data_IF_158443043875
#
_entry.id   IF_158443043875
#
_cell.length_a   1.000
_cell.length_b   1.000
_cell.length_c   1.000
_cell.angle_alpha   90.00
_cell.angle_beta   90.00
_cell.angle_gamma   90.00
#
_symmetry.space_group_name_H-M   'P 1'
#
loop_
_entity.id
_entity.type
_entity.pdbx_description
1 polymer ?
#
# COMPACT_ATOMS: atom_id res chain seq x y z
N UNK A 1 8.23 33.36 18.92
CA UNK A 1 8.68 33.21 17.45
C UNK A 1 7.32 34.63 17.65
N UNK A 2 7.79 35.47 16.27
CA UNK A 2 6.94 36.86 16.51
C UNK A 2 5.93 36.97 15.55
N UNK A 3 6.08 36.01 14.72
CA UNK A 3 4.65 35.66 13.92
C UNK A 3 5.09 33.85 14.04
N UNK A 4 3.37 33.24 13.36
CA UNK A 4 3.11 32.01 12.76
C UNK A 4 2.19 32.15 12.05
N UNK A 5 2.42 31.37 10.78
CA UNK A 5 1.47 31.02 10.16
C UNK A 5 1.58 29.70 9.14
N UNK A 6 0.65 29.01 9.36
CA UNK A 6 0.34 27.84 9.29
C UNK A 6 -0.70 27.51 7.85
N UNK A 7 -0.07 26.72 7.10
CA UNK A 7 -1.04 26.68 5.64
C UNK A 7 -1.13 25.29 5.71
N UNK A 8 -2.00 24.73 5.91
CA UNK A 8 -2.55 23.45 6.12
C UNK A 8 -3.79 23.42 5.31
N UNK A 9 -4.48 22.28 4.39
CA UNK A 9 -5.13 22.04 4.06
C UNK A 9 -6.41 20.59 4.48
N UNK A 10 -4.98 19.78 5.41
CA UNK A 10 -5.66 18.74 6.51
C UNK A 10 -4.82 18.89 7.96
N UNK A 11 -5.31 18.50 8.98
CA UNK A 11 -4.97 18.49 10.47
C UNK A 11 -4.00 18.77 10.48
N UNK A 12 -3.55 20.50 11.27
CA UNK A 12 -2.23 20.20 11.53
C UNK A 12 -2.35 20.29 13.32
N UNK A 13 -1.17 19.69 13.92
CA UNK A 13 -1.21 19.80 15.48
C UNK A 13 -1.57 21.67 15.87
N UNK A 14 -2.51 22.11 16.10
CA UNK A 14 -2.68 23.68 16.44
C UNK A 14 -2.79 23.68 17.59
N UNK A 15 -3.19 22.46 18.87
CA UNK A 15 -2.78 22.69 20.32
C UNK A 15 -1.56 23.09 21.21
N UNK A 16 -0.51 23.44 20.23
CA UNK A 16 0.79 24.00 20.07
C UNK A 16 0.64 25.31 20.50
N UNK A 17 -0.23 26.13 19.29
CA UNK A 17 -0.16 27.56 19.15
C UNK A 17 -0.88 27.79 19.93
N UNK A 18 -1.74 27.37 20.94
CA UNK A 18 -2.72 27.55 21.63
C UNK A 18 -2.42 29.45 22.85
N UNK A 19 -3.34 30.26 22.39
CA UNK A 19 -2.89 30.95 22.96
C UNK A 19 -1.86 32.45 21.88
N UNK A 20 -1.51 31.87 21.08
CA UNK A 20 -0.55 32.66 19.90
C UNK A 20 -1.49 33.28 18.69
N UNK A 21 -0.89 34.17 18.25
CA UNK A 21 -1.33 34.94 16.95
C UNK A 21 -0.97 33.86 15.81
N UNK A 22 -2.02 33.68 15.13
CA UNK A 22 -1.92 32.59 13.98
C UNK A 22 -2.68 32.92 12.71
N UNK A 23 -1.87 32.89 11.44
CA UNK A 23 -2.57 33.22 10.62
C UNK A 23 -2.85 31.83 9.71
N UNK A 24 -4.04 31.47 9.91
CA UNK A 24 -4.33 29.70 8.95
C UNK A 24 -4.62 30.28 7.55
N UNK A 25 -4.08 29.45 6.86
CA UNK A 25 -4.42 29.19 4.87
C UNK A 25 -4.75 28.06 4.50
N UNK A 26 -5.06 28.00 3.91
CA UNK A 26 -4.74 26.61 2.69
C UNK A 26 -3.25 26.51 2.10
N UNK A 27 -2.96 25.12 1.42
CA UNK A 27 -1.03 24.95 1.20
C UNK A 27 -1.25 25.37 0.02
N UNK A 28 -2.50 25.80 -0.92
CA UNK A 28 -2.37 26.47 -2.58
C UNK A 28 -2.00 28.19 -2.25
N UNK A 29 -2.52 28.37 -1.27
CA UNK A 29 -2.74 30.23 -0.50
C UNK A 29 -0.88 30.41 -0.31
N UNK A 30 -0.50 28.79 0.74
CA UNK A 30 0.95 29.24 1.23
C UNK A 30 2.14 29.32 -0.06
N UNK A 31 1.73 28.49 -0.80
CA UNK A 31 2.99 28.53 -1.97
C UNK A 31 2.28 29.62 -3.06
N UNK A 32 1.55 30.01 -3.29
CA UNK A 32 1.36 31.48 -4.49
C UNK A 32 0.95 32.76 -3.41
N UNK A 33 0.94 33.30 -2.07
CA UNK A 33 1.57 34.31 -1.34
C UNK A 33 2.02 34.39 -0.23
N UNK A 34 3.03 33.64 -0.39
CA UNK A 34 4.19 33.52 1.11
C UNK A 34 4.31 34.89 1.24
N UNK A 35 4.60 35.71 0.47
CA UNK A 35 5.30 37.17 1.09
C UNK A 35 4.39 37.97 1.80
N UNK A 36 2.74 37.78 1.30
CA UNK A 36 1.89 38.70 2.01
C UNK A 36 1.57 37.66 3.09
N UNK A 37 1.66 36.33 3.49
CA UNK A 37 1.11 35.55 4.63
C UNK A 37 2.14 35.72 5.39
N UNK A 38 3.45 35.90 4.98
CA UNK A 38 4.31 36.16 6.06
C UNK A 38 4.68 38.15 6.79
N UNK A 39 4.49 38.63 5.75
CA UNK A 39 4.05 40.24 6.18
C UNK A 39 2.73 40.11 6.66
N UNK A 40 1.64 39.44 6.87
CA UNK A 40 0.58 39.19 7.43
C UNK A 40 0.85 38.87 9.29
N UNK A 41 2.07 38.00 9.07
CA UNK A 41 2.30 37.26 10.98
C UNK A 41 3.06 38.02 11.42
N UNK A 42 3.81 38.88 10.75
CA UNK A 42 4.97 39.93 11.00
C UNK A 42 4.28 41.33 11.46
N UNK A 43 3.12 41.70 10.93
CA UNK A 43 2.54 42.92 11.78
C UNK A 43 1.74 42.51 12.68
N UNK A 44 1.29 41.07 13.04
CA UNK A 44 0.34 40.45 14.09
C UNK A 44 -0.57 40.55 14.19
N UNK A 45 -1.00 40.66 12.54
CA UNK A 45 -2.61 41.29 12.22
C UNK A 45 -3.45 39.67 12.23
N UNK A 46 -2.96 38.91 12.79
CA UNK A 46 -3.45 37.45 12.84
C UNK A 46 -4.69 37.71 14.04
N UNK A 47 -5.46 36.82 14.28
CA UNK A 47 -6.25 36.23 15.38
C UNK A 47 -5.51 35.62 16.57
N UNK A 48 -5.56 35.73 18.18
CA UNK A 48 -5.07 34.64 18.88
C UNK A 48 -5.99 33.70 18.44
N UNK A 49 -5.08 32.60 18.12
CA UNK A 49 -5.19 31.14 18.55
C UNK A 49 -5.75 30.45 19.69
N UNK A 50 -6.98 30.03 20.06
CA UNK A 50 -7.60 29.29 21.28
C UNK A 50 -7.99 28.19 21.00
N UNK A 51 -7.42 27.23 21.40
CA UNK A 51 -7.61 25.93 21.24
C UNK A 51 -9.17 25.16 22.02
N UNK A 52 -10.53 25.00 21.33
CA UNK A 52 -11.63 24.54 22.15
C UNK A 52 -11.29 23.25 22.54
N UNK A 53 -12.22 22.98 23.55
CA UNK A 53 -11.81 21.62 23.70
C UNK A 53 -12.12 20.23 22.84
N UNK A 54 -12.52 20.68 21.73
CA UNK A 54 -12.68 20.00 20.63
C UNK A 54 -11.55 19.24 19.94
N UNK A 55 -10.90 20.47 19.81
CA UNK A 55 -9.30 20.37 19.21
C UNK A 55 -8.44 19.00 19.68
N UNK A 56 -7.99 19.35 20.98
CA UNK A 56 -7.61 18.49 21.48
C UNK A 56 -8.32 17.22 22.01
N UNK A 57 -9.72 16.92 22.22
CA UNK A 57 -10.03 15.72 22.73
C UNK A 57 -9.99 14.57 21.05
N UNK A 58 -10.15 15.68 19.90
CA UNK A 58 -9.93 14.70 18.72
C UNK A 58 -8.53 13.79 18.42
N UNK A 59 -7.48 14.67 18.73
CA UNK A 59 -6.22 13.63 18.79
C UNK A 59 -6.17 12.94 19.73
N UNK A 60 -6.63 13.07 21.02
CA UNK A 60 -6.54 11.88 21.88
C UNK A 60 -7.67 11.15 21.79
N UNK A 61 -8.43 11.34 21.23
CA UNK A 61 -9.91 10.48 21.19
C UNK A 61 -9.88 9.39 20.10
N UNK A 62 -9.07 9.63 18.76
CA UNK A 62 -8.61 9.26 17.81
C UNK A 62 -7.49 8.00 18.30
N UNK A 63 -6.98 8.25 19.20
CA UNK A 63 -5.73 7.68 19.70
C UNK A 63 -6.10 6.30 20.75
N UNK A 64 -7.43 6.57 21.27
CA UNK A 64 -7.74 5.75 22.60
C UNK A 64 -8.97 5.25 22.25
N UNK A 65 -9.90 5.25 20.89
CA UNK A 65 -11.03 4.56 20.56
C UNK A 65 -11.20 3.93 19.10
N UNK A 66 -10.04 4.07 18.76
CA UNK A 66 -9.63 3.15 17.70
C UNK A 66 -9.61 1.76 17.84
N UNK A 67 -10.64 1.08 16.87
CA UNK A 67 -10.70 -0.56 17.45
C UNK A 67 -9.33 -1.31 17.17
N UNK A 68 -8.89 -2.59 17.82
CA UNK A 68 -7.36 -3.46 17.43
C UNK A 68 -7.29 -3.47 16.10
N UNK A 69 -8.74 -3.90 15.32
CA UNK A 69 -8.78 -4.29 14.06
C UNK A 69 -8.45 -3.18 12.92
N UNK A 70 -9.08 -1.72 13.68
CA UNK A 70 -8.79 -0.93 12.69
C UNK A 70 -6.84 -0.10 12.60
N UNK A 71 -6.02 -0.16 13.80
CA UNK A 71 -4.74 -0.33 13.63
C UNK A 71 -4.44 -0.98 13.11
N UNK A 72 -4.55 -2.32 13.25
CA UNK A 72 -3.64 -3.45 12.19
C UNK A 72 -3.74 -3.28 10.92
N UNK A 73 -4.93 -3.39 10.57
CA UNK A 73 -5.52 -2.53 9.01
C UNK A 73 -4.62 -1.07 8.74
N UNK A 74 -4.86 -0.16 9.51
CA UNK A 74 -3.62 0.83 9.09
C UNK A 74 -2.61 0.50 8.44
N UNK A 75 -1.99 -0.22 10.03
CA UNK A 75 0.24 -0.62 9.78
C UNK A 75 0.01 -1.42 8.37
N UNK A 76 -1.29 -2.61 8.13
CA UNK A 76 -1.10 -3.41 6.74
C UNK A 76 -1.06 -2.73 5.58
N UNK A 77 -2.03 -1.57 5.65
CA UNK A 77 -2.48 -0.22 4.67
C UNK A 77 -1.03 0.17 4.65
N UNK A 78 -0.06 1.09 5.29
CA UNK A 78 0.64 1.39 5.30
C UNK A 78 2.16 0.71 4.39
N UNK A 79 1.79 -0.64 4.75
CA UNK A 79 2.95 -1.73 4.00
C UNK A 79 2.46 -2.08 2.83
N UNK A 80 1.73 -2.09 2.38
CA UNK A 80 1.06 -2.35 1.14
C UNK A 80 1.24 -1.24 0.39
N UNK A 81 0.88 -0.37 0.96
CA UNK A 81 0.88 1.02 -0.44
C UNK A 81 2.33 1.15 -0.53
N UNK A 82 2.84 0.79 0.47
CA UNK A 82 4.77 1.10 -0.08
C UNK A 82 5.43 -0.29 -0.81
N UNK A 83 4.83 -1.13 -0.95
CA UNK A 83 5.17 -2.01 -1.82
C UNK A 83 4.80 -2.46 -2.88
N UNK A 84 3.66 -1.77 -3.13
CA UNK A 84 2.95 -1.04 -4.46
C UNK A 84 3.51 -0.93 -5.63
N UNK A 85 4.70 0.40 -5.32
CA UNK A 85 5.54 0.19 -6.50
C UNK A 85 6.45 -0.29 -7.48
N UNK A 86 7.08 -1.08 -6.20
CA UNK A 86 8.05 -2.86 -6.81
C UNK A 86 7.01 -3.42 -6.79
N UNK A 87 6.08 -3.83 -7.04
CA UNK A 87 5.42 -4.89 -7.61
C UNK A 87 4.60 -4.40 -8.68
N UNK A 88 4.23 -3.72 -9.20
CA UNK A 88 3.90 -2.83 -10.44
C UNK A 88 5.20 -2.32 -11.65
N UNK A 89 6.22 -1.65 -11.10
CA UNK A 89 7.26 -1.72 -12.02
C UNK A 89 8.02 -3.17 -12.24
N UNK A 90 8.55 -3.64 -11.25
CA UNK A 90 8.65 -5.16 -11.32
C UNK A 90 8.03 -5.74 -12.30
N UNK A 91 6.81 -5.88 -11.78
CA UNK A 91 5.99 -7.18 -12.70
C UNK A 91 5.75 -6.12 -14.30
N UNK A 92 5.68 -5.34 -14.30
CA UNK A 92 5.78 -4.34 -16.13
C UNK A 92 6.95 -5.03 -16.64
N UNK A 93 8.18 -4.65 -16.06
CA UNK A 93 9.65 -5.18 -16.73
C UNK A 93 9.42 -7.06 -16.99
N UNK A 94 8.88 -7.56 -16.08
CA UNK A 94 8.75 -8.69 -15.93
C UNK A 94 8.06 -9.59 -17.35
N UNK A 95 6.97 -8.84 -17.40
CA UNK A 95 5.64 -8.99 -18.46
C UNK A 95 6.48 -8.48 -19.86
N UNK A 96 7.53 -7.66 -19.55
CA UNK A 96 8.17 -6.74 -21.08
C UNK A 96 9.47 -8.08 -21.52
N UNK A 97 9.65 -9.13 -20.35
CA UNK A 97 10.82 -10.10 -20.58
C UNK A 97 10.31 -11.11 -21.26
N UNK A 98 9.13 -11.31 -20.86
CA UNK A 98 8.13 -12.46 -21.70
C UNK A 98 7.82 -11.80 -23.40
N UNK A 99 7.55 -10.70 -23.09
CA UNK A 99 7.11 -10.12 -24.82
C UNK A 99 8.13 -9.94 -25.44
N UNK A 100 9.57 -9.96 -25.47
CA UNK A 100 10.70 -9.67 -26.02
C UNK A 100 11.50 -10.82 -26.26
N UNK A 101 10.92 -12.24 -25.30
CA UNK A 101 11.59 -13.11 -25.59
C UNK A 101 10.87 -14.36 -26.68
N UNK A 102 11.66 -15.13 -27.68
CA UNK A 102 11.01 -15.92 -28.22
C UNK A 102 11.06 -17.52 -27.75
N UNK A 103 9.55 -17.68 -27.40
CA UNK A 103 9.37 -19.42 -26.86
C UNK A 103 9.81 -20.63 -27.70
N UNK A 104 10.52 -20.89 -29.10
CA UNK A 104 10.82 -20.81 -29.91
C UNK A 104 11.92 -21.48 -29.36
N UNK A 105 13.06 -21.01 -28.72
CA UNK A 105 14.59 -21.51 -28.37
C UNK A 105 14.92 -22.31 -27.70
N UNK A 106 13.82 -21.84 -26.28
CA UNK A 106 13.74 -22.80 -24.49
C UNK A 106 12.61 -22.50 -24.12
N UNK A 107 11.52 -23.05 -24.28
CA UNK A 107 10.60 -23.44 -23.38
C UNK A 107 10.24 -22.93 -21.96
N UNK A 108 11.58 -23.90 -21.38
CA UNK A 108 11.69 -24.04 -20.19
C UNK A 108 12.45 -22.41 -19.46
N UNK A 109 12.85 -21.84 -20.61
CA UNK A 109 13.54 -20.62 -19.89
C UNK A 109 13.19 -19.63 -20.87
N UNK A 110 11.80 -19.39 -21.05
CA UNK A 110 10.89 -18.63 -21.95
C UNK A 110 10.85 -16.86 -20.26
N UNK A 111 11.05 -15.80 -20.92
CA UNK A 111 11.47 -14.79 -20.29
C UNK A 111 12.83 -14.77 -20.38
N UNK A 112 13.84 -15.13 -20.42
CA UNK A 112 14.99 -15.35 -20.83
C UNK A 112 16.40 -15.69 -21.60
N UNK A 113 15.55 -16.08 -22.60
CA UNK A 113 16.13 -16.80 -23.64
C UNK A 113 17.02 -15.76 -24.34
N UNK A 114 16.52 -14.35 -25.09
CA UNK A 114 17.64 -13.84 -25.20
C UNK A 114 17.93 -12.58 -24.06
N UNK A 115 19.24 -11.61 -24.68
CA UNK A 115 19.64 -10.89 -23.18
C UNK A 115 18.74 -10.18 -23.43
N UNK A 116 17.67 -9.45 -23.84
CA UNK A 116 16.78 -8.60 -23.61
C UNK A 116 16.38 -8.54 -23.11
N UNK A 117 15.19 -9.70 -22.87
CA UNK A 117 14.62 -10.58 -22.19
C UNK A 117 15.34 -10.94 -20.61
N UNK A 118 16.24 -11.25 -20.99
CA UNK A 118 16.72 -11.31 -19.23
C UNK A 118 17.10 -10.36 -18.52
N UNK A 119 17.86 -9.38 -19.52
CA UNK A 119 17.93 -7.82 -18.75
C UNK A 119 16.77 -7.32 -18.15
N UNK A 120 15.67 -7.34 -18.66
CA UNK A 120 14.00 -7.34 -18.04
C UNK A 120 13.87 -8.12 -17.38
N UNK A 121 13.80 -9.19 -17.12
CA UNK A 121 13.24 -10.19 -15.97
C UNK A 121 14.22 -10.05 -15.20
N UNK A 122 15.61 -9.71 -15.17
CA UNK A 122 16.69 -9.72 -13.53
C UNK A 122 16.46 -8.44 -13.05
N UNK A 123 16.40 -7.23 -13.88
CA UNK A 123 15.42 -6.06 -13.04
C UNK A 123 14.56 -6.16 -12.67
N UNK A 124 13.28 -6.81 -13.30
CA UNK A 124 12.04 -7.08 -12.67
C UNK A 124 12.25 -7.88 -11.51
N UNK A 125 12.68 -8.83 -11.31
CA UNK A 125 12.97 -9.75 -10.55
C UNK A 125 13.99 -9.19 -8.83
N UNK A 126 14.60 -8.38 -8.72
CA UNK A 126 15.41 -7.45 -8.47
C UNK A 126 14.27 -6.75 -7.63
N UNK A 127 13.52 -6.46 -8.31
CA UNK A 127 12.28 -5.41 -7.82
C UNK A 127 11.09 -6.07 -7.03
N UNK A 128 10.93 -7.15 -7.77
CA UNK A 128 9.81 -8.17 -6.96
C UNK A 128 10.74 -8.65 -5.90
N UNK A 129 11.85 -8.82 -5.52
CA UNK A 129 12.85 -9.70 -4.57
C UNK A 129 12.74 -8.63 -3.04
N UNK A 130 12.23 -7.03 -3.37
CA UNK A 130 12.09 -6.22 -2.14
C UNK A 130 10.51 -6.33 -2.06
N UNK A 131 9.65 -6.92 -2.52
CA UNK A 131 8.13 -6.35 -2.18
C UNK A 131 7.88 -7.47 -0.61
N UNK A 132 8.59 -8.31 -0.25
CA UNK A 132 8.69 -9.04 1.40
C UNK A 132 8.88 -7.69 2.15
N UNK A 133 10.38 -7.25 1.87
CA UNK A 133 11.54 -6.54 3.02
C UNK A 133 10.58 -4.85 3.00
N UNK A 134 9.64 -4.57 2.07
CA UNK A 134 9.39 -3.35 1.78
C UNK A 134 7.98 -4.02 2.62
N UNK A 135 7.35 -4.72 2.29
CA UNK A 135 5.97 -4.67 3.02
C UNK A 135 6.06 -4.57 5.08
N UNK A 136 7.16 -5.29 4.92
CA UNK A 136 7.19 -6.00 6.40
C UNK A 136 8.01 -4.57 7.11
N UNK A 137 9.23 -3.77 6.32
CA UNK A 137 9.55 -2.53 6.68
C UNK A 137 8.65 -1.56 7.03
N UNK A 138 8.24 -1.33 6.16
CA UNK A 138 6.90 -0.33 6.24
C UNK A 138 5.19 -0.56 7.05
N UNK A 139 5.36 -1.72 7.69
CA UNK A 139 4.64 -2.59 8.82
C UNK A 139 5.49 -1.99 10.17
N UNK A 140 6.07 -2.29 9.98
CA UNK A 140 7.15 -1.84 11.76
C UNK A 140 7.35 -0.33 11.69
N UNK A 141 7.57 0.47 10.57
CA UNK A 141 7.82 1.63 10.41
C UNK A 141 6.70 2.26 11.13
N UNK A 142 5.31 2.01 10.67
CA UNK A 142 4.07 2.44 10.87
C UNK A 142 3.75 2.34 12.54
N UNK A 143 4.59 0.96 13.11
CA UNK A 143 4.08 0.95 14.51
C UNK A 143 5.42 1.98 15.37
N UNK A 144 6.78 1.57 15.34
CA UNK A 144 8.24 1.85 16.19
C UNK A 144 8.49 3.00 15.21
N UNK A 145 8.12 3.79 14.06
CA UNK A 145 8.75 5.02 13.55
C UNK A 145 9.82 4.56 12.66
N UNK A 146 11.34 5.15 12.75
CA UNK A 146 12.20 5.02 11.58
C UNK A 146 13.40 3.74 12.44
N UNK A 147 13.39 3.51 13.69
CA UNK A 147 13.96 2.24 14.04
C UNK A 147 13.11 0.84 13.58
N UNK A 148 11.97 0.81 13.49
CA UNK A 148 11.56 -0.28 13.08
C UNK A 148 11.51 -0.79 11.95
N UNK A 149 12.09 0.21 10.87
CA UNK A 149 12.20 0.22 9.35
C UNK A 149 13.33 -1.20 8.89
N UNK A 150 14.38 -1.07 9.90
CA UNK A 150 15.39 -1.90 9.88
C UNK A 150 14.93 -3.49 10.04
N UNK A 151 14.50 -3.42 11.27
CA UNK A 151 14.46 -4.99 11.79
C UNK A 151 13.05 -5.64 10.98
N UNK A 152 12.26 -4.85 10.27
CA UNK A 152 10.72 -5.48 9.64
C UNK A 152 11.67 -5.68 8.28
N UNK A 153 12.34 -4.65 7.96
CA UNK A 153 13.21 -5.04 6.69
C UNK A 153 13.51 -6.72 6.35
N UNK A 154 14.75 -6.56 7.36
CA UNK A 154 15.22 -8.02 7.96
C UNK A 154 14.26 -9.38 8.00
N UNK A 155 13.55 -9.30 8.56
CA UNK A 155 12.21 -9.67 8.90
C UNK A 155 11.47 -10.42 7.45
N UNK A 156 11.08 -9.05 6.68
CA UNK A 156 10.03 -9.30 5.29
C UNK A 156 11.36 -10.27 4.35
N UNK A 157 13.11 -9.89 4.54
CA UNK A 157 13.86 -11.05 3.97
C UNK A 157 14.08 -11.80 4.40
N UNK A 158 13.98 -12.54 5.34
CA UNK A 158 13.89 -13.42 6.09
C UNK A 158 12.81 -14.43 5.64
N UNK A 159 11.47 -13.86 5.94
CA UNK A 159 10.34 -14.76 5.12
C UNK A 159 10.39 -15.16 4.16
N UNK A 160 11.37 -14.15 2.67
CA UNK A 160 11.91 -14.73 1.50
C UNK A 160 12.41 -16.11 1.34
N UNK A 161 13.23 -15.82 2.03
CA UNK A 161 14.29 -17.01 1.86
C UNK A 161 14.11 -18.43 3.01
N UNK A 162 13.13 -18.11 3.83
CA UNK A 162 12.54 -19.16 4.80
C UNK A 162 11.62 -20.33 4.31
N UNK A 163 10.62 -19.87 2.98
CA UNK A 163 9.79 -20.31 2.17
C UNK A 163 8.42 -19.74 3.25
N UNK A 164 8.32 -19.01 4.36
CA UNK A 164 7.39 -18.41 4.59
C UNK A 164 6.59 -17.05 4.38
N UNK A 165 7.34 -16.52 3.25
CA UNK A 165 6.78 -16.35 1.86
C UNK A 165 5.96 -14.87 2.75
N UNK A 166 4.39 -14.48 2.10
CA UNK A 166 3.66 -13.02 2.29
C UNK A 166 3.41 -13.28 3.81
N UNK A 167 2.98 -14.44 4.43
CA UNK A 167 2.39 -14.90 5.60
C UNK A 167 3.73 -14.30 6.61
N UNK A 168 4.78 -14.77 6.32
CA UNK A 168 5.72 -14.30 7.40
C UNK A 168 6.07 -13.60 7.41
N UNK A 169 6.19 -12.37 6.31
CA UNK A 169 6.55 -11.40 6.11
C UNK A 169 5.35 -9.94 7.04
N UNK A 170 4.27 -10.21 7.04
CA UNK A 170 3.00 -10.17 7.53
C UNK A 170 3.28 -9.77 9.64
N UNK A 171 3.66 -11.07 9.56
CA UNK A 171 3.97 -11.40 11.03
C UNK A 171 5.02 -10.26 11.60
N UNK A 172 6.55 -10.63 10.76
CA UNK A 172 7.74 -10.18 10.77
C UNK A 172 7.63 -8.61 10.88
N UNK A 173 6.53 -7.96 10.36
CA UNK A 173 6.15 -6.60 9.92
C UNK A 173 5.75 -5.99 11.24
N UNK A 174 4.76 -6.87 12.01
CA UNK A 174 4.25 -6.60 12.80
C UNK A 174 4.85 -6.82 14.43
N UNK A 175 5.40 -7.49 14.23
CA UNK A 175 6.22 -8.36 15.30
C UNK A 175 7.58 -7.66 15.43
N UNK A 176 8.47 -7.01 14.35
CA UNK A 176 9.48 -5.67 14.25
C UNK A 176 8.95 -4.74 14.99
N UNK A 177 7.78 -4.18 14.44
CA UNK A 177 7.51 -2.79 15.38
C UNK A 177 7.22 -2.86 16.66
N UNK A 178 7.01 -4.00 17.02
CA UNK A 178 6.80 -4.46 18.69
C UNK A 178 7.85 -4.64 19.16
N UNK A 179 9.00 -5.18 18.65
CA UNK A 179 10.05 -5.28 19.51
C UNK A 179 10.72 -4.35 19.59
N UNK A 180 11.07 -3.70 18.64
CA UNK A 180 11.73 -1.83 18.74
C UNK A 180 11.13 -1.54 20.00
N UNK A 181 9.48 -1.07 20.16
CA UNK A 181 8.86 -0.15 21.24
C UNK A 181 9.05 -1.12 22.29
N UNK A 182 9.54 -2.42 22.40
CA UNK A 182 9.94 -2.79 23.60
C UNK A 182 11.19 -2.43 24.17
N UNK A 183 12.73 -2.29 23.00
CA UNK A 183 13.73 -2.19 23.16
C UNK A 183 13.61 -0.46 23.51
N UNK A 184 12.90 0.28 22.87
CA UNK A 184 12.45 1.45 23.60
C UNK A 184 12.21 1.78 25.11
N UNK A 185 11.65 0.85 25.13
CA UNK A 185 11.31 0.49 26.89
C UNK A 185 12.22 0.22 27.53
N UNK A 186 13.14 -0.71 27.11
CA UNK A 186 13.91 -1.48 27.87
C UNK A 186 15.44 -0.40 28.33
N UNK A 187 15.46 0.26 27.12
CA UNK A 187 16.39 1.16 26.96
C UNK A 187 16.31 2.47 27.99
N UNK A 188 15.39 2.96 28.34
CA UNK A 188 15.20 3.81 29.21
C UNK A 188 16.03 4.12 30.86
N UNK A 189 16.40 2.97 31.21
CA UNK A 189 17.24 2.65 31.90
C UNK A 189 18.55 3.47 31.36
N UNK A 190 19.07 3.45 30.58
CA UNK A 190 20.20 4.13 29.97
C UNK A 190 20.58 5.49 29.77
N UNK A 191 21.82 5.95 30.73
CA UNK A 191 22.11 7.20 31.13
C UNK A 191 21.96 8.14 29.43
N UNK A 192 21.39 9.65 29.92
CA UNK A 192 21.03 10.68 28.66
C UNK A 192 22.47 10.74 27.43
N UNK A 193 23.41 10.29 28.22
CA UNK A 193 25.13 10.94 27.33
C UNK A 193 24.62 9.49 26.28
N UNK A 194 23.68 8.51 26.34
CA UNK A 194 23.92 7.42 25.38
C UNK A 194 22.74 7.44 24.23
N UNK A 195 21.92 8.88 24.70
CA UNK A 195 20.52 8.77 23.63
C UNK A 195 20.15 8.91 22.22
N UNK A 196 21.89 9.50 22.06
CA UNK A 196 22.18 9.51 20.35
C UNK A 196 22.59 7.83 19.87
N UNK A 197 23.19 7.20 20.97
CA UNK A 197 23.35 6.14 20.37
C UNK A 197 22.31 4.74 19.95
N UNK A 198 21.31 4.89 20.86
CA UNK A 198 19.50 4.22 20.80
C UNK A 198 19.57 3.97 19.58
N UNK A 199 18.73 4.65 18.72
CA UNK A 199 18.31 4.60 17.23
C UNK A 199 19.10 4.12 16.42
N UNK A 200 20.64 4.60 16.55
CA UNK A 200 21.60 3.89 15.65
C UNK A 200 22.76 2.51 15.73
N UNK A 201 22.15 2.17 16.87
CA UNK A 201 23.41 0.87 17.27
C UNK A 201 22.01 -0.12 17.66
N UNK A 202 21.51 0.57 19.25
CA UNK A 202 21.21 -0.28 20.19
C UNK A 202 19.94 -1.38 19.37
N UNK A 203 18.69 -0.29 19.07
CA UNK A 203 17.61 -0.74 18.06
C UNK A 203 18.01 -1.49 17.06
N UNK A 204 18.89 -1.05 15.94
CA UNK A 204 18.83 -1.99 15.34
C UNK A 204 19.63 -3.30 15.42
N UNK A 205 20.85 -3.63 16.00
CA UNK A 205 21.83 -4.23 16.41
C UNK A 205 20.61 -5.61 17.19
N UNK A 206 20.11 -5.01 18.49
CA UNK A 206 19.24 -6.33 18.92
C UNK A 206 18.08 -6.22 18.34
N UNK A 207 17.58 -5.07 17.72
CA UNK A 207 15.96 -5.55 17.01
C UNK A 207 16.39 -6.68 16.21
N UNK A 208 17.39 -6.34 15.09
CA UNK A 208 17.42 -7.41 13.93
C UNK A 208 18.03 -8.60 14.72
N UNK A 209 18.94 -8.68 15.80
CA UNK A 209 19.09 -10.19 16.39
C UNK A 209 17.84 -10.84 16.85
N UNK A 210 17.21 -10.31 17.74
CA UNK A 210 16.06 -10.80 18.21
C UNK A 210 14.89 -11.07 16.65
N UNK A 211 14.71 -10.40 16.23
CA UNK A 211 13.63 -10.42 15.17
C UNK A 211 14.26 -11.57 14.27
N UNK A 212 15.81 -12.08 13.84
CA UNK A 212 16.63 -13.13 12.95
C UNK A 212 16.01 -14.23 14.22
N UNK A 213 16.15 -14.41 15.19
CA UNK A 213 15.61 -15.72 16.04
C UNK A 213 14.77 -15.84 15.87
N UNK A 214 13.66 -15.22 16.34
CA UNK A 214 12.51 -15.32 15.86
C UNK A 214 11.89 -15.45 14.94
N UNK A 215 12.42 -14.91 13.63
CA UNK A 215 11.96 -15.40 12.39
C UNK A 215 12.13 -17.46 11.80
N UNK A 216 13.67 -17.53 11.97
CA UNK A 216 14.11 -18.15 11.64
C UNK A 216 13.89 -19.78 12.79
N UNK A 217 13.78 -19.56 14.17
CA UNK A 217 13.07 -20.93 14.82
C UNK A 217 11.95 -20.87 15.46
N UNK A 218 11.17 -19.80 15.24
CA UNK A 218 9.69 -19.49 16.35
C UNK A 218 8.88 -19.59 14.72
N UNK A 219 8.67 -18.59 13.59
CA UNK A 219 8.20 -18.11 13.02
C UNK A 219 8.23 -19.13 11.50
N UNK A 220 8.93 -18.71 11.02
CA UNK A 220 9.86 -19.81 9.78
C UNK A 220 8.73 -21.55 9.74
N UNK A 221 8.79 -22.16 10.58
CA UNK A 221 8.10 -23.70 10.62
C UNK A 221 7.22 -23.90 10.53
N UNK A 222 6.41 -23.33 11.28
CA UNK A 222 5.37 -23.39 11.29
C UNK A 222 4.34 -22.63 9.64
N UNK A 223 5.13 -21.44 9.56
CA UNK A 223 4.59 -20.58 8.70
C UNK A 223 4.93 -20.72 7.40
N UNK A 224 5.89 -21.76 6.84
CA UNK A 224 5.84 -22.25 5.67
C UNK A 224 5.49 -23.70 5.14
N UNK A 225 5.16 -24.61 6.59
CA UNK A 225 4.07 -25.20 6.05
C UNK A 225 2.47 -25.12 5.93
N UNK A 226 2.15 -23.84 7.14
CA UNK A 226 0.80 -23.42 6.11
C UNK A 226 0.82 -23.13 4.88
N UNK A 227 1.86 -22.46 4.67
CA UNK A 227 2.31 -21.59 3.29
C UNK A 227 2.76 -22.55 2.06
N UNK A 228 2.80 -23.64 2.30
CA UNK A 228 3.49 -24.91 1.43
C UNK A 228 2.10 -25.46 1.68
N UNK A 229 1.16 -25.71 2.34
CA UNK A 229 -0.24 -26.49 2.19
C UNK A 229 -0.77 -25.32 1.55
N UNK A 230 -1.49 -24.08 1.78
CA UNK A 230 -1.70 -23.41 0.86
C UNK A 230 -1.50 -23.33 -0.60
N UNK A 231 0.00 -23.15 -0.82
CA UNK A 231 0.26 -23.53 -2.38
C UNK A 231 -0.18 -24.74 -3.14
N UNK A 232 0.00 -26.08 -2.51
CA UNK A 232 -0.42 -27.14 -2.87
C UNK A 232 -1.84 -27.66 -2.94
N UNK A 233 -2.89 -26.77 -2.06
CA UNK A 233 -4.05 -26.91 -1.86
C UNK A 233 -4.58 -26.75 -3.68
N UNK A 234 -4.12 -24.94 -3.80
CA UNK A 234 -4.57 -23.90 -5.11
C UNK A 234 -3.92 -24.50 -6.26
N UNK A 235 -2.75 -25.48 -6.31
CA UNK A 235 -1.98 -26.38 -7.17
C UNK A 235 -3.18 -27.34 -7.91
N UNK A 236 -3.43 -27.71 -6.71
CA UNK A 236 -4.97 -29.10 -6.93
C UNK A 236 -6.39 -28.74 -7.21
N UNK A 237 -6.37 -27.40 -7.09
CA UNK A 237 -7.92 -26.82 -7.48
C UNK A 237 -8.36 -27.51 -8.90
N UNK A 238 -9.44 -28.03 -8.82
CA UNK A 238 -10.46 -28.10 -10.28
C UNK A 238 -10.33 -27.14 -10.96
N UNK A 239 -9.98 -26.68 -12.45
CA UNK A 239 -10.21 -26.36 -13.29
C UNK A 239 -11.49 -24.99 -13.12
N UNK A 240 -13.14 -25.56 -12.88
CA UNK A 240 -14.01 -25.25 -12.33
C UNK A 240 -14.09 -24.34 -11.25
N UNK A 241 -13.59 -24.27 -10.34
CA UNK A 241 -13.17 -24.06 -9.16
C UNK A 241 -11.90 -22.91 -8.89
N UNK A 242 -11.30 -22.92 -9.93
CA UNK A 242 -10.19 -21.85 -10.35
C UNK A 242 -11.27 -20.59 -11.33
N UNK A 243 -11.62 -21.03 -12.16
CA UNK A 243 -12.86 -19.98 -12.47
C UNK A 243 -13.85 -18.86 -11.40
N UNK A 244 -14.12 -19.89 -10.88
CA UNK A 244 -15.31 -19.04 -9.66
C UNK A 244 -14.54 -18.04 -9.01
N UNK A 245 -13.52 -19.10 -8.25
CA UNK A 245 -12.29 -17.73 -7.64
C UNK A 245 -11.90 -16.73 -8.61
N UNK A 246 -11.11 -16.96 -9.76
CA UNK A 246 -11.38 -15.75 -10.29
C UNK A 246 -12.29 -14.63 -10.64
N UNK A 247 -13.62 -15.13 -10.88
CA UNK A 247 -14.94 -14.12 -10.62
C UNK A 247 -14.97 -13.31 -9.08
N UNK A 248 -14.74 -13.98 -8.08
CA UNK A 248 -15.24 -13.25 -6.93
C UNK A 248 -14.31 -12.45 -6.71
N UNK A 249 -12.74 -12.64 -6.89
CA UNK A 249 -11.86 -11.92 -6.50
C UNK A 249 -11.71 -11.04 -7.56
N UNK A 250 -12.10 -10.91 -9.09
CA UNK A 250 -11.78 -9.83 -9.57
C UNK A 250 -13.19 -8.53 -9.53
N UNK A 251 -14.50 -9.88 -9.35
CA UNK A 251 -15.90 -8.74 -8.68
C UNK A 251 -15.17 -7.86 -7.58
N UNK A 252 -14.41 -8.34 -6.53
CA UNK A 252 -14.27 -7.72 -5.24
C UNK A 252 -13.47 -6.25 -5.62
N UNK A 253 -12.96 -6.58 -6.79
CA UNK A 253 -12.06 -5.14 -7.09
C UNK A 253 -13.08 -4.00 -7.56
N UNK A 254 -14.29 -4.31 -8.00
CA UNK A 254 -15.05 -3.17 -8.47
C UNK A 254 -16.37 -3.11 -7.39
N UNK A 255 -16.52 -3.60 -6.37
CA UNK A 255 -17.33 -3.27 -5.64
C UNK A 255 -17.40 -2.00 -4.91
N UNK A 256 -16.18 -1.68 -4.31
CA UNK A 256 -15.97 -0.13 -3.71
C UNK A 256 -14.63 0.69 -4.07
N UNK A 257 -14.27 0.17 -4.98
CA UNK A 257 -13.30 0.43 -5.89
C UNK A 257 -11.88 1.37 -5.63
N UNK A 258 -11.42 0.62 -4.46
CA UNK A 258 -10.56 1.00 -3.78
C UNK A 258 -10.61 1.06 -2.36
N UNK A 259 -11.91 0.60 -1.86
CA UNK A 259 -11.74 0.36 -0.33
C UNK A 259 -11.39 -0.82 0.06
N UNK A 260 -11.95 -1.17 1.16
CA UNK A 260 -11.28 -2.43 2.14
C UNK A 260 -11.56 -3.61 1.57
N UNK A 261 -12.58 -4.02 0.40
CA UNK A 261 -12.72 -5.45 -0.07
C UNK A 261 -11.57 -5.69 -1.57
N UNK A 262 -11.69 -4.43 -1.87
CA UNK A 262 -10.75 -4.25 -3.16
C UNK A 262 -9.14 -4.22 -2.61
N UNK A 263 -8.99 -3.70 -1.42
CA UNK A 263 -7.94 -3.57 -0.91
C UNK A 263 -7.86 -5.53 -0.70
N UNK A 264 -8.53 -5.93 0.40
CA UNK A 264 -8.48 -7.70 0.50
C UNK A 264 -8.26 -8.47 -0.43
N UNK A 265 -8.58 -8.28 -1.99
CA UNK A 265 -8.56 -9.03 -2.87
C UNK A 265 -7.36 -8.82 -3.49
N UNK A 266 -6.88 -7.78 -3.60
CA UNK A 266 -5.08 -6.78 -3.81
C UNK A 266 -4.03 -7.75 -2.71
N UNK A 267 -4.78 -7.53 -1.58
CA UNK A 267 -3.34 -8.61 -0.51
C UNK A 267 -3.22 -9.71 -0.84
N UNK A 268 -4.80 -10.37 -1.27
CA UNK A 268 -4.36 -11.78 -1.02
C UNK A 268 -3.53 -12.54 -2.34
N UNK A 269 -4.03 -11.70 -3.59
CA UNK A 269 -3.64 -11.72 -4.56
C UNK A 269 -2.14 -11.80 -4.57
N UNK A 270 -1.25 -10.19 -3.86
CA UNK A 270 -0.12 -10.69 -3.41
C UNK A 270 0.51 -11.74 -2.66
N UNK A 271 -0.05 -11.61 -1.73
CA UNK A 271 0.11 -12.71 -0.98
C UNK A 271 0.30 -13.84 -1.78
N UNK A 272 -0.12 -14.38 -2.48
CA UNK A 272 0.14 -16.05 -3.55
C UNK A 272 0.95 -15.82 -4.40
N UNK A 273 0.64 -14.33 -5.05
CA UNK A 273 2.07 -13.76 -5.58
C UNK A 273 3.34 -14.71 -5.08
N UNK A 274 3.69 -13.99 -3.94
CA UNK A 274 5.09 -14.17 -3.14
C UNK A 274 5.40 -15.61 -3.40
N UNK A 275 4.33 -16.21 -3.58
CA UNK A 275 4.16 -17.77 -3.33
C UNK A 275 4.38 -18.82 -5.03
N UNK A 276 3.99 -17.98 -5.72
CA UNK A 276 4.36 -18.66 -6.96
C UNK A 276 3.12 -18.85 -7.62
N UNK A 277 2.33 -18.53 -7.38
CA UNK A 277 0.56 -18.13 -7.22
C UNK A 277 0.26 -17.46 -8.27
N UNK A 278 0.13 -17.28 -9.46
CA UNK A 278 -0.26 -15.89 -10.40
C UNK A 278 -1.78 -16.05 -10.66
N UNK A 279 -2.09 -16.99 -10.81
CA UNK A 279 -3.79 -17.01 -11.27
C UNK A 279 -4.52 -15.36 -10.42
N UNK A 280 -4.59 -15.91 -9.40
CA UNK A 280 -5.10 -15.01 -8.35
C UNK A 280 -4.95 -13.65 -9.06
N UNK A 281 -3.72 -13.21 -8.85
CA UNK A 281 -3.31 -11.97 -8.91
C UNK A 281 -3.97 -10.94 -10.37
N UNK A 282 -3.36 -12.39 -11.58
CA UNK A 282 -3.77 -12.06 -12.87
C UNK A 282 -5.26 -11.13 -12.60
N UNK A 283 -6.43 -12.48 -11.90
CA UNK A 283 -8.07 -12.04 -12.43
C UNK A 283 -8.22 -10.31 -11.40
N UNK A 284 -7.47 -10.74 -10.38
CA UNK A 284 -7.64 -9.27 -9.34
C UNK A 284 -6.53 -8.13 -9.81
N UNK A 285 -6.10 -8.39 -11.08
CA UNK A 285 -5.28 -6.50 -11.91
C UNK A 285 -6.65 -7.06 -13.04
N UNK A 286 -6.82 -8.05 -13.69
CA UNK A 286 -7.72 -7.79 -14.90
C UNK A 286 -8.98 -7.23 -14.29
N UNK A 287 -9.51 -7.68 -13.28
CA UNK A 287 -10.71 -7.31 -12.53
C UNK A 287 -10.65 -5.33 -12.10
N UNK A 288 -9.49 -5.27 -12.01
CA UNK A 288 -9.21 -3.64 -11.56
C UNK A 288 -9.53 -2.81 -12.36
N UNK A 289 -8.48 -3.17 -13.63
CA UNK A 289 -8.51 -2.63 -14.82
C UNK A 289 -10.06 -2.33 -15.36
N UNK A 290 -11.07 -3.34 -15.19
CA UNK A 290 -12.31 -3.07 -16.02
C UNK A 290 -13.04 -2.11 -15.52
N UNK A 291 -13.50 -1.00 -14.06
CA UNK A 291 -14.30 0.16 -13.82
C UNK A 291 -14.27 1.26 -14.99
N UNK A 292 -12.29 1.50 -14.52
CA UNK A 292 -11.60 3.16 -15.40
C UNK A 292 -11.65 3.00 -17.25
N UNK A 293 -11.86 1.56 -17.55
CA UNK A 293 -11.73 0.85 -18.76
C UNK A 293 -13.18 1.14 -19.29
N UNK A 294 -13.58 0.63 -18.58
CA UNK A 294 -15.10 0.72 -19.09
C UNK A 294 -16.16 1.78 -19.14
N UNK A 295 -15.73 2.71 -18.22
CA UNK A 295 -16.19 4.30 -18.00
C UNK A 295 -15.41 4.85 -19.18
N UNK A 296 -14.30 4.77 -19.26
CA UNK A 296 -13.58 5.28 -20.50
C UNK A 296 -14.43 5.04 -22.13
N UNK A 297 -14.68 3.68 -22.37
CA UNK A 297 -15.38 3.74 -23.38
C UNK A 297 -16.93 4.10 -23.74
N UNK A 298 -17.37 4.02 -22.21
CA UNK A 298 -19.06 4.69 -22.09
C UNK A 298 -18.58 5.95 -22.17
N UNK A 299 -18.01 6.94 -21.87
CA UNK A 299 -17.82 8.18 -21.97
C UNK A 299 -17.05 8.75 -23.86
N UNK A 300 -16.67 7.96 -24.46
CA UNK A 300 -16.19 8.03 -25.26
C UNK A 300 -17.19 7.93 -26.50
N UNK A 301 -17.77 6.83 -26.48
CA UNK A 301 -18.74 6.25 -26.92
C UNK A 301 -20.49 6.58 -27.28
N UNK A 302 -21.02 6.95 -25.88
CA UNK A 302 -21.86 7.44 -25.38
C UNK A 302 -22.19 9.56 -25.08
N UNK A 303 -21.54 10.08 -25.53
CA UNK A 303 -21.25 11.48 -25.62
C UNK A 303 -22.44 12.30 -24.62
N UNK A 304 -24.05 12.09 -25.38
CA UNK A 304 -24.68 12.44 -24.62
C UNK A 304 -25.47 12.30 -23.37
N UNK A 305 -24.77 10.96 -22.75
CA UNK A 305 -25.23 10.41 -21.38
C UNK A 305 -24.61 11.05 -20.66
N UNK A 306 -23.37 11.79 -20.35
CA UNK A 306 -22.10 12.58 -19.55
C UNK A 306 -22.09 13.88 -20.08
N UNK A 307 -21.42 14.80 -18.40
CA UNK A 307 -21.18 16.67 -18.94
C UNK A 307 -19.98 16.28 -19.52
N UNK A 308 -19.74 17.48 -19.89
CA UNK A 308 -18.36 18.01 -20.22
C UNK A 308 -17.22 17.61 -19.59
N UNK A 309 -17.75 17.79 -18.29
CA UNK A 309 -16.48 17.24 -16.77
C UNK A 309 -16.33 15.52 -17.15
N UNK A 310 -17.07 15.19 -17.08
CA UNK A 310 -17.01 13.56 -17.02
C UNK A 310 -16.63 13.41 -18.26
N UNK A 311 -16.55 13.76 -19.34
CA UNK A 311 -15.80 13.50 -20.84
C UNK A 311 -14.31 13.87 -20.80
N UNK A 312 -14.18 14.65 -20.13
CA UNK A 312 -12.40 14.86 -20.06
C UNK A 312 -12.27 14.16 -19.26
N UNK A 313 -12.67 13.51 -17.82
CA UNK A 313 -12.23 12.73 -17.11
C UNK A 313 -12.00 11.56 -17.23
N UNK A 314 -13.54 10.72 -18.23
CA UNK A 314 -13.25 9.87 -19.06
C UNK A 314 -12.05 9.65 -19.77
N UNK A 315 -11.80 10.47 -20.59
CA UNK A 315 -10.24 10.62 -21.78
C UNK A 315 -8.55 9.75 -20.28
N UNK A 316 -9.05 10.39 -19.27
CA UNK A 316 -8.06 10.08 -18.39
C UNK A 316 -7.96 8.59 -17.88
N UNK A 317 -9.26 8.44 -18.17
CA UNK A 317 -9.68 6.93 -17.22
C UNK A 317 -8.94 5.52 -17.94
N UNK A 318 -8.92 6.05 -19.53
CA UNK A 318 -7.72 5.40 -19.92
C UNK A 318 -6.57 4.93 -19.71
N UNK A 319 -5.74 5.88 -19.47
CA UNK A 319 -4.53 5.60 -19.09
C UNK A 319 -4.47 5.36 -17.43
N UNK A 320 -5.48 5.44 -16.83
CA UNK A 320 -5.65 5.54 -15.53
C UNK A 320 -5.91 3.99 -15.24
N UNK A 321 -6.74 3.04 -16.12
CA UNK A 321 -7.04 2.47 -16.03
C UNK A 321 -6.27 1.07 -16.58
N UNK A 322 -5.21 1.33 -17.51
CA UNK A 322 -4.04 0.77 -17.96
C UNK A 322 -3.38 0.91 -16.45
N UNK A 323 -2.90 1.68 -16.22
CA UNK A 323 -2.15 1.65 -15.01
C UNK A 323 -2.88 0.99 -13.78
N UNK A 324 -4.04 0.43 -13.70
CA UNK A 324 -4.39 -0.95 -12.44
C UNK A 324 -5.19 0.33 -11.50
N UNK A 325 -5.50 1.33 -11.70
CA UNK A 325 -6.12 2.76 -10.99
C UNK A 325 -7.48 3.12 -10.91
N UNK A 326 -8.35 1.87 -10.54
CA UNK A 326 -9.27 1.49 -10.37
C UNK A 326 -10.27 2.69 -9.31
N UNK A 327 -9.50 3.72 -8.50
CA UNK A 327 -10.12 4.69 -7.70
C UNK A 327 -10.45 5.78 -9.13
N UNK A 328 -10.16 5.60 -10.05
CA UNK A 328 -10.75 6.22 -10.96
C UNK A 328 -12.09 6.52 -11.90
N UNK A 329 -12.78 5.50 -11.16
CA UNK A 329 -14.18 4.86 -11.17
C UNK A 329 -14.69 5.62 -10.38
N UNK A 330 -14.41 6.09 -8.97
CA UNK A 330 -15.45 6.58 -8.11
C UNK A 330 -16.65 7.95 -7.78
N UNK A 331 -15.79 8.98 -8.89
CA UNK A 331 -16.68 9.86 -9.53
C UNK A 331 -17.92 9.31 -10.16
N UNK A 332 -17.83 8.45 -10.86
CA UNK A 332 -19.32 8.28 -11.98
C UNK A 332 -19.70 7.11 -10.81
N UNK A 333 -18.99 5.86 -10.01
CA UNK A 333 -19.82 5.30 -9.42
C UNK A 333 -20.86 6.46 -7.84
N UNK A 334 -19.99 7.64 -7.54
CA UNK A 334 -20.14 8.19 -6.50
C UNK A 334 -21.83 9.10 -7.36
N UNK A 335 -21.89 9.35 -8.68
CA UNK A 335 -22.83 9.77 -9.03
C UNK A 335 -24.36 8.56 -9.66
N UNK A 336 -24.08 7.77 -9.78
CA UNK A 336 -25.42 6.39 -10.06
C UNK A 336 -24.55 5.48 -9.63
N UNK A 337 -24.67 5.76 -8.37
CA UNK A 337 -24.19 3.94 -7.99
C UNK A 337 -24.82 2.78 -7.98
N UNK A 338 -26.19 2.73 -8.75
CA UNK A 338 -26.82 1.33 -8.59
C UNK A 338 -26.79 0.90 -9.77
N UNK A 339 -25.87 1.84 -11.22
CA UNK A 339 -26.23 1.51 -12.27
C UNK A 339 -24.43 1.06 -12.54
N UNK A 340 -23.61 1.89 -11.82
CA UNK A 340 -21.94 2.15 -12.15
C UNK A 340 -21.38 0.70 -11.59
N UNK A 341 -21.88 0.55 -10.58
CA UNK A 341 -20.92 -0.06 -9.43
C UNK A 341 -21.49 -1.69 -9.95
N UNK A 342 -23.13 -2.30 -10.21
CA UNK A 342 -23.26 -3.47 -10.18
C UNK A 342 -22.60 -4.08 -11.51
N UNK A 343 -22.71 -3.18 -12.65
CA UNK A 343 -22.46 -2.85 -14.21
C UNK A 343 -20.50 -3.58 -13.86
N UNK A 344 -20.11 -2.44 -13.45
CA UNK A 344 -18.26 -2.81 -12.79
C UNK A 344 -17.96 -4.16 -12.03
N UNK A 345 -19.14 -4.84 -11.61
CA UNK A 345 -19.02 -6.07 -10.53
C UNK A 345 -18.89 -7.27 -11.71
N UNK A 346 -20.03 -7.02 -12.40
CA UNK A 346 -20.09 -8.11 -13.27
C UNK A 346 -19.28 -8.24 -14.37
N UNK A 347 -18.70 -6.63 -14.86
CA UNK A 347 -18.01 -7.02 -15.87
C UNK A 347 -17.03 -7.31 -15.45
N UNK A 348 -16.15 -6.84 -13.55
CA UNK A 348 -15.01 -7.61 -13.48
C UNK A 348 -15.25 -8.91 -12.98
N UNK A 349 -15.80 -9.47 -12.56
CA UNK A 349 -16.60 -10.72 -12.53
C UNK A 349 -16.34 -11.86 -13.69
N UNK A 350 -17.02 -11.33 -14.88
CA UNK A 350 -16.34 -12.30 -15.72
C UNK A 350 -15.35 -12.14 -16.82
N UNK A 351 -14.58 -10.85 -16.51
CA UNK A 351 -13.35 -10.85 -16.94
C UNK A 351 -12.02 -11.66 -16.09
N UNK A 352 -12.67 -11.98 -14.81
CA UNK A 352 -11.54 -12.80 -13.80
C UNK A 352 -11.63 -14.14 -13.88
N UNK A 353 -13.36 -14.55 -14.36
CA UNK A 353 -13.67 -15.65 -14.85
C UNK A 353 -12.75 -16.55 -16.24
N UNK A 354 -12.32 -15.49 -17.13
CA UNK A 354 -11.63 -15.63 -18.40
C UNK A 354 -10.66 -15.29 -18.30
N UNK A 355 -9.82 -15.06 -16.79
CA UNK A 355 -8.38 -15.09 -16.56
C UNK A 355 -7.60 -16.17 -16.12
#
# INVERSE_FOLDING_TARGET
ADGISVAADKYAAMARFNGKKVVFTKVADGINKADELIDRALKGDAPVYHASGSDTEESAADVQGESLGRQIYKHLMNGVSHMLPFVVGGGILIALAFLFDDYSIDPKNFGSNTPLAKFFKDIGGASFGFMLPVLAGFISMSIADRPGLAVGFVGGALAGTTGSGFLGALIAGFLGGYIVNFLKKASKCLPESLEGIKPMLIYPFFGILIMGFISLFIIAPPVSAINGWMVDTLKNIDPSARIFMGMIVAGMMAVDMGGPINKAAYVTGTGLLASGEFHVMAAVMAGGMVPPLAIALCTTFFKNRFTESERKAGVTNNVMGLSFRTERAIPFAAADPLRVIPSCVVGSAVTGALT
#
